data_IF_682822571758
#
_entry.id   IF_682822571758
#
_cell.length_a   1.000
_cell.length_b   1.000
_cell.length_c   1.000
_cell.angle_alpha   90.00
_cell.angle_beta   90.00
_cell.angle_gamma   90.00
#
_symmetry.space_group_name_H-M   'P 1'
#
loop_
_entity.id
_entity.type
_entity.pdbx_description
1 polymer ?
#
# COMPACT_ATOMS: atom_id res chain seq x y z
N UNK A 1 14.00 7.46 -2.30
CA UNK A 1 13.71 6.24 -1.08
C UNK A 1 12.49 5.48 -2.21
N UNK A 2 11.44 5.77 -3.07
CA UNK A 2 10.31 5.08 -3.42
C UNK A 2 10.76 4.04 -4.86
N UNK A 3 12.01 4.92 -5.47
CA UNK A 3 12.64 3.85 -6.24
C UNK A 3 13.01 2.74 -6.08
N UNK A 4 13.21 1.68 -6.79
CA UNK A 4 13.25 0.48 -6.76
C UNK A 4 14.79 0.25 -6.85
N UNK A 5 15.25 0.85 -8.01
CA UNK A 5 16.81 0.98 -8.17
C UNK A 5 17.96 1.72 -7.43
N UNK A 6 17.14 2.83 -6.69
CA UNK A 6 17.63 3.42 -5.83
C UNK A 6 18.04 2.97 -4.73
N UNK A 7 16.60 1.71 -3.95
CA UNK A 7 16.77 0.86 -2.71
C UNK A 7 17.76 -0.66 -3.03
N UNK A 8 17.75 -0.75 -4.20
CA UNK A 8 18.96 -2.20 -4.70
C UNK A 8 20.25 -1.47 -4.88
N UNK A 9 20.59 -0.41 -5.26
CA UNK A 9 21.84 0.42 -5.32
C UNK A 9 22.36 0.71 -3.91
N UNK A 10 21.28 1.16 -3.33
CA UNK A 10 21.92 1.66 -1.83
C UNK A 10 21.91 0.45 -0.59
N UNK A 11 21.09 -0.56 -0.61
CA UNK A 11 21.03 -1.66 -0.16
C UNK A 11 22.07 -1.89 0.99
N UNK A 12 22.75 -1.41 1.08
CA UNK A 12 24.24 -1.90 2.47
C UNK A 12 24.21 -0.93 2.69
N UNK A 13 24.15 0.46 2.15
CA UNK A 13 24.37 1.87 3.27
C UNK A 13 22.84 2.29 4.01
N UNK A 14 21.43 1.59 3.31
CA UNK A 14 20.05 1.97 3.84
C UNK A 14 20.05 1.11 5.59
N UNK A 15 21.16 0.06 5.37
CA UNK A 15 21.06 -0.25 6.62
C UNK A 15 21.94 -0.51 7.98
N UNK A 16 23.02 0.39 7.52
CA UNK A 16 23.78 0.91 8.29
C UNK A 16 23.68 2.38 8.95
N UNK A 17 23.32 3.44 7.93
CA UNK A 17 23.41 5.21 7.66
C UNK A 17 22.18 5.75 7.09
N UNK A 18 22.26 7.09 7.23
CA UNK A 18 21.44 7.87 6.85
C UNK A 18 21.18 7.90 5.02
N UNK A 19 19.80 7.59 4.61
CA UNK A 19 19.90 7.76 2.91
C UNK A 19 20.97 8.79 2.34
N UNK A 20 21.77 8.61 1.54
CA UNK A 20 21.99 9.67 0.65
C UNK A 20 21.41 10.01 -0.73
N UNK A 21 20.82 11.25 -1.06
CA UNK A 21 20.09 11.72 -1.64
C UNK A 21 20.62 12.13 -2.74
N UNK A 22 20.52 11.82 -3.54
CA UNK A 22 21.60 13.05 -5.22
C UNK A 22 20.86 13.97 -5.07
N UNK A 23 21.79 14.91 -5.02
CA UNK A 23 21.12 16.11 -5.29
C UNK A 23 21.36 16.88 -6.85
N UNK A 24 20.53 16.90 -7.91
CA UNK A 24 20.51 16.90 -8.93
C UNK A 24 21.45 18.39 -9.12
N UNK A 25 22.19 18.57 -10.25
CA UNK A 25 22.73 19.56 -10.49
C UNK A 25 21.88 20.42 -11.51
N UNK A 26 21.22 19.79 -12.34
CA UNK A 26 19.91 20.74 -12.94
C UNK A 26 18.99 21.18 -12.46
N UNK A 27 18.51 22.46 -12.52
CA UNK A 27 16.85 23.01 -11.99
C UNK A 27 16.01 22.18 -12.85
N UNK A 28 15.82 21.90 -13.91
CA UNK A 28 14.57 20.82 -14.36
C UNK A 28 14.57 19.36 -13.82
N UNK A 29 15.71 18.74 -13.03
CA UNK A 29 15.89 17.14 -12.59
C UNK A 29 15.26 17.72 -11.35
N UNK A 30 15.86 18.46 -10.73
CA UNK A 30 15.47 18.58 -9.52
C UNK A 30 13.86 18.88 -9.39
N UNK A 31 13.28 19.67 -10.51
CA UNK A 31 11.52 19.86 -10.16
C UNK A 31 10.60 18.56 -10.14
N UNK A 32 11.85 17.82 -11.20
CA UNK A 32 10.73 16.69 -12.03
C UNK A 32 11.08 15.67 -10.69
N UNK A 33 12.04 15.68 -9.65
CA UNK A 33 11.91 14.91 -8.35
C UNK A 33 10.89 15.56 -6.94
N UNK A 34 11.26 17.01 -7.32
CA UNK A 34 10.03 17.49 -6.48
C UNK A 34 8.40 17.32 -6.58
N UNK A 35 8.06 17.64 -8.31
CA UNK A 35 7.13 16.77 -8.58
C UNK A 35 6.43 15.62 -8.32
N UNK A 36 7.38 14.62 -8.45
CA UNK A 36 6.95 13.20 -8.02
C UNK A 36 7.07 12.96 -6.05
N UNK A 37 7.75 13.35 -5.71
CA UNK A 37 7.85 14.07 -3.74
C UNK A 37 6.73 14.22 -3.70
N UNK A 38 6.00 14.86 -4.10
CA UNK A 38 4.55 16.05 -3.87
C UNK A 38 3.76 14.61 -4.17
N UNK A 39 3.51 13.74 -5.41
CA UNK A 39 2.49 13.26 -5.82
C UNK A 39 2.49 11.68 -4.70
N UNK A 40 3.80 11.40 -4.40
CA UNK A 40 3.95 10.01 -3.16
C UNK A 40 3.60 10.67 -1.89
N UNK A 41 3.87 12.08 -1.38
CA UNK A 41 3.44 12.70 0.12
C UNK A 41 2.10 12.52 -0.08
N UNK A 42 1.16 12.62 -1.10
CA UNK A 42 -0.30 12.78 -1.31
C UNK A 42 -1.02 11.34 -1.44
N UNK A 43 -0.53 10.61 -1.83
CA UNK A 43 -0.32 9.08 -1.29
C UNK A 43 0.11 8.63 -0.08
N UNK A 44 0.84 9.15 0.66
CA UNK A 44 1.07 8.78 2.06
C UNK A 44 -0.04 8.80 2.85
N UNK A 45 0.12 10.24 2.90
CA UNK A 45 -0.77 11.11 3.75
C UNK A 45 -2.29 10.15 3.74
N UNK A 46 -2.86 9.66 4.56
CA UNK A 46 -4.08 9.40 4.87
C UNK A 46 -5.14 9.54 4.88
N UNK A 47 -5.30 11.08 5.26
CA UNK A 47 -5.71 12.09 6.04
C UNK A 47 -6.76 12.78 5.18
N UNK A 48 -5.88 13.10 3.83
CA UNK A 48 -6.43 13.78 2.48
C UNK A 48 -6.64 13.04 1.49
N UNK A 49 -7.78 13.14 0.44
CA UNK A 49 -8.01 12.49 -0.17
C UNK A 49 -7.00 12.69 -1.43
N UNK A 50 -7.34 11.58 -2.54
CA UNK A 50 -6.52 11.74 -3.72
C UNK A 50 -7.76 11.83 -4.61
N UNK A 51 -7.72 12.53 -5.55
CA UNK A 51 -8.71 12.80 -6.96
C UNK A 51 -7.89 11.61 -7.43
N UNK A 52 -8.82 10.47 -7.89
CA UNK A 52 -8.54 9.49 -9.01
C UNK A 52 -8.08 8.09 -8.01
N UNK A 53 -7.82 8.08 -6.83
CA UNK A 53 -7.59 7.13 -5.91
C UNK A 53 -8.44 6.66 -5.22
N UNK A 54 -8.48 7.53 -4.29
CA UNK A 54 -9.62 7.76 -2.85
C UNK A 54 -10.61 8.57 -3.12
N UNK A 55 -11.02 9.62 -4.09
CA UNK A 55 -12.34 10.57 -4.52
C UNK A 55 -12.05 10.81 -5.75
N UNK A 56 -13.40 11.12 -5.91
CA UNK A 56 -13.48 11.36 -7.31
C UNK A 56 -13.88 10.27 -8.53
N UNK A 57 -13.76 10.34 -9.67
CA UNK A 57 -13.73 9.31 -10.60
C UNK A 57 -12.42 8.45 -10.29
N UNK A 58 -12.45 7.59 -9.55
CA UNK A 58 -11.60 6.78 -9.22
C UNK A 58 -11.15 5.97 -10.66
N UNK A 59 -9.80 5.76 -11.06
CA UNK A 59 -8.91 5.55 -12.39
C UNK A 59 -9.04 3.68 -12.48
N UNK A 60 -9.51 3.80 -13.29
CA UNK A 60 -9.67 2.18 -14.42
C UNK A 60 -8.92 1.17 -13.74
N UNK A 61 -7.68 1.35 -13.26
CA UNK A 61 -7.27 0.23 -12.72
C UNK A 61 -7.12 0.00 -11.57
N UNK A 62 -7.53 0.91 -10.55
CA UNK A 62 -7.63 0.95 -9.13
C UNK A 62 -9.50 0.66 -9.06
N UNK A 63 -9.95 0.80 -9.47
CA UNK A 63 -11.72 0.17 -9.45
C UNK A 63 -11.93 -0.81 -8.78
N UNK A 64 -11.00 -1.69 -9.41
CA UNK A 64 -11.27 -3.11 -8.38
C UNK A 64 -10.83 -3.02 -7.28
N UNK A 65 -9.08 -2.84 -6.84
CA UNK A 65 -8.76 -3.10 -5.63
C UNK A 65 -9.21 -2.99 -4.45
N UNK A 66 -9.28 -4.16 -3.53
CA UNK A 66 -10.04 -4.39 -2.34
C UNK A 66 -11.02 -3.93 -2.34
N UNK A 67 -12.28 -3.92 -3.10
CA UNK A 67 -13.52 -4.36 -3.14
C UNK A 67 -13.88 -5.20 -2.30
N UNK A 68 -14.88 -4.71 -1.65
CA UNK A 68 -15.93 -5.81 -0.21
C UNK A 68 -16.85 -6.13 -0.79
N UNK A 69 -16.81 -7.62 -0.35
CA UNK A 69 -17.92 -8.39 -0.71
C UNK A 69 -18.10 -9.66 -0.38
N UNK A 70 -19.54 -10.19 -0.21
CA UNK A 70 -19.59 -11.55 0.40
C UNK A 70 -18.93 -12.83 -0.68
N UNK A 71 -18.80 -14.29 -0.27
CA UNK A 71 -17.63 -14.98 -0.87
C UNK A 71 -18.91 -15.62 -1.50
N UNK A 72 -20.51 -15.56 -0.78
CA UNK A 72 -21.52 -16.24 -2.14
C UNK A 72 -21.97 -15.23 -3.19
N UNK A 73 -21.81 -14.17 -3.46
CA UNK A 73 -22.05 -12.78 -3.92
C UNK A 73 -23.73 -12.50 -3.43
N UNK A 74 -24.11 -12.69 -2.05
CA UNK A 74 -25.36 -12.05 -1.90
C UNK A 74 -24.87 -10.78 -1.42
N UNK A 75 -26.07 -9.88 -1.03
CA UNK A 75 -25.59 -8.18 -0.43
C UNK A 75 -24.86 -8.38 1.00
N UNK A 76 -23.93 -7.38 1.25
CA UNK A 76 -23.50 -6.86 2.24
C UNK A 76 -24.47 -6.09 3.46
N UNK A 77 -24.02 -7.25 4.44
CA UNK A 77 -24.81 -6.69 5.82
C UNK A 77 -23.97 -5.81 6.62
N UNK A 78 -24.37 -5.52 8.02
CA UNK A 78 -22.97 -5.00 8.79
C UNK A 78 -22.96 -5.86 9.45
N UNK A 79 -23.50 -7.28 9.84
CA UNK A 79 -22.88 -8.05 10.45
C UNK A 79 -21.21 -8.82 9.92
N UNK A 80 -21.49 -8.40 8.60
CA UNK A 80 -20.65 -9.07 7.28
C UNK A 80 -19.18 -8.56 7.85
N UNK A 81 -19.13 -6.97 8.39
CA UNK A 81 -18.05 -6.04 8.58
C UNK A 81 -17.25 -6.84 10.18
N UNK A 82 -17.80 -7.71 10.60
CA UNK A 82 -17.11 -8.18 11.87
C UNK A 82 -15.28 -8.63 11.28
N UNK A 83 -14.22 -8.23 12.04
CA UNK A 83 -13.41 -8.86 11.89
C UNK A 83 -13.04 -10.00 12.15
N UNK A 84 -12.90 -11.32 12.12
CA UNK A 84 -12.78 -12.20 12.78
C UNK A 84 -11.79 -13.30 12.08
N UNK A 85 -11.14 -13.05 11.16
CA UNK A 85 -10.44 -14.16 10.22
C UNK A 85 -8.81 -14.46 11.08
N UNK A 86 -8.54 -13.63 11.85
CA UNK A 86 -7.19 -14.25 12.87
C UNK A 86 -6.11 -13.17 12.84
N UNK A 87 -6.42 -11.70 12.43
CA UNK A 87 -5.50 -11.01 12.40
C UNK A 87 -4.83 -10.55 13.14
N UNK A 88 -5.27 -10.34 14.36
CA UNK A 88 -4.26 -9.73 15.53
C UNK A 88 -4.86 -10.79 16.84
N UNK A 89 -4.27 -10.95 18.43
CA UNK A 89 -4.80 -11.01 19.13
C UNK A 89 -3.98 -10.15 20.73
N UNK A 90 -5.18 -10.26 21.55
CA UNK A 90 -4.39 -9.38 22.84
C UNK A 90 -2.97 -10.50 23.51
N UNK A 91 -2.03 -10.06 23.35
CA UNK A 91 -0.81 -10.51 23.94
C UNK A 91 -0.58 -10.23 25.82
N UNK A 92 0.27 -10.49 26.29
CA UNK A 92 1.11 -10.21 27.42
C UNK A 92 1.07 -8.76 27.51
N UNK A 93 1.01 -8.09 28.19
CA UNK A 93 0.85 -6.79 28.63
C UNK A 93 -0.24 -5.50 28.04
N UNK A 94 -1.31 -6.14 26.91
CA UNK A 94 -2.06 -5.51 26.11
C UNK A 94 -1.49 -4.97 24.87
N UNK A 95 0.08 -6.23 24.44
CA UNK A 95 0.58 -5.63 23.24
C UNK A 95 -0.53 -7.11 22.23
N UNK A 96 -0.59 -5.49 21.26
CA UNK A 96 -1.51 -6.59 19.71
C UNK A 96 -0.33 -7.40 19.13
N UNK A 97 -0.55 -8.46 19.30
CA UNK A 97 0.33 -9.76 18.79
C UNK A 97 -0.57 -9.76 17.36
N UNK A 98 0.43 -9.78 15.83
CA UNK A 98 -0.09 -10.01 14.49
C UNK A 98 -0.63 -11.27 14.28
N UNK A 99 -1.99 -11.85 13.70
CA UNK A 99 -1.89 -13.17 13.39
C UNK A 99 -1.67 -13.68 12.14
N UNK A 100 -2.41 -14.80 11.57
CA UNK A 100 -2.13 -15.44 10.71
C UNK A 100 -3.33 -14.54 9.22
N UNK A 101 -4.25 -14.79 10.01
CA UNK A 101 -5.20 -14.13 8.92
C UNK A 101 -5.41 -15.02 8.12
N UNK A 102 -6.83 -14.64 7.55
CA UNK A 102 -6.99 -15.61 6.05
C UNK A 102 -7.13 -14.92 5.08
N UNK A 103 -5.93 -15.38 4.15
CA UNK A 103 -6.03 -14.83 2.57
C UNK A 103 -6.00 -15.96 1.53
N UNK A 104 -6.95 -15.76 0.51
CA UNK A 104 -7.01 -17.15 -0.44
C UNK A 104 -6.79 -16.20 -1.63
N UNK A 105 -5.62 -17.42 -2.32
CA UNK A 105 -4.77 -16.80 -3.94
C UNK A 105 -5.83 -17.36 -4.72
N UNK A 106 -5.76 -16.66 -5.60
CA UNK A 106 -6.57 -17.47 -6.71
C UNK A 106 -6.56 -16.61 -8.17
N UNK A 107 -6.86 -16.86 -9.53
CA UNK A 107 -6.54 -16.23 -10.95
C UNK A 107 -7.58 -14.90 -10.58
N UNK A 108 -7.12 -13.63 -11.06
CA UNK A 108 -7.36 -12.50 -11.56
C UNK A 108 -8.52 -13.00 -12.57
N UNK A 109 -9.86 -12.52 -12.31
CA UNK A 109 -10.87 -11.97 -13.38
C UNK A 109 -10.43 -10.97 -14.65
N UNK A 110 -10.74 -11.44 -15.65
CA UNK A 110 -10.27 -10.50 -16.68
C UNK A 110 -10.64 -8.68 -16.29
N UNK A 111 -11.34 -8.87 -15.83
CA UNK A 111 -11.59 -7.56 -15.28
C UNK A 111 -10.86 -6.67 -14.55
N UNK A 112 -10.42 -7.86 -13.52
CA UNK A 112 -9.06 -7.73 -12.41
C UNK A 112 -7.53 -7.41 -12.78
N UNK A 113 -7.39 -8.69 -13.95
CA UNK A 113 -6.21 -8.76 -15.15
C UNK A 113 -5.88 -7.38 -15.84
N UNK A 114 -7.06 -6.28 -16.15
CA UNK A 114 -6.73 -5.59 -16.59
C UNK A 114 -6.62 -3.99 -16.10
N UNK A 115 -6.85 -4.33 -14.79
CA UNK A 115 -5.83 -3.40 -13.81
C UNK A 115 -4.20 -3.05 -14.19
N UNK A 116 -3.74 -4.64 -14.72
CA UNK A 116 -2.32 -4.32 -15.16
C UNK A 116 -1.26 -4.51 -13.49
N UNK A 117 -2.37 -5.46 -12.43
CA UNK A 117 -1.04 -5.73 -11.53
C UNK A 117 -0.93 -7.70 -11.32
N UNK A 118 -1.07 -7.91 -12.76
CA UNK A 118 -0.95 -9.39 -13.30
C UNK A 118 -1.82 -10.64 -13.07
N UNK A 119 -1.30 -11.62 -13.27
CA UNK A 119 -2.50 -12.69 -13.74
C UNK A 119 -2.97 -13.32 -12.15
N UNK A 120 -2.98 -12.98 -10.78
CA UNK A 120 -3.19 -13.65 -9.60
C UNK A 120 -3.43 -12.80 -8.77
N UNK A 121 -4.28 -12.89 -7.70
CA UNK A 121 -4.40 -12.13 -6.58
C UNK A 121 -5.05 -12.41 -5.40
N UNK A 122 -5.14 -11.74 -4.36
CA UNK A 122 -5.71 -12.25 -3.08
C UNK A 122 -6.96 -12.03 -2.99
N UNK A 123 -7.73 -12.71 -2.44
CA UNK A 123 -9.16 -12.44 -1.68
C UNK A 123 -8.68 -12.45 0.02
N UNK A 124 -8.92 -11.46 0.60
CA UNK A 124 -8.81 -10.74 2.03
C UNK A 124 -9.99 -11.11 2.74
N UNK A 125 -9.63 -11.69 3.85
CA UNK A 125 -10.88 -12.24 4.51
C UNK A 125 -11.44 -11.42 5.97
N UNK A 126 -12.41 -10.91 6.04
CA UNK A 126 -13.11 -10.66 6.98
C UNK A 126 -13.32 -11.21 8.11
N UNK A 127 -14.16 -12.38 7.99
CA UNK A 127 -14.97 -13.52 8.56
C UNK A 127 -14.96 -14.47 7.27
N UNK A 128 -15.51 -15.49 7.55
CA UNK A 128 -16.01 -16.47 6.90
C UNK A 128 -16.58 -16.47 5.46
N UNK A 129 -17.37 -15.60 5.81
CA UNK A 129 -18.54 -14.85 4.52
C UNK A 129 -17.81 -14.03 3.86
N UNK A 130 -17.28 -13.02 4.28
CA UNK A 130 -16.69 -11.21 3.79
C UNK A 130 -15.06 -11.25 3.54
N UNK A 131 -14.74 -10.78 2.45
CA UNK A 131 -13.36 -10.54 2.02
C UNK A 131 -13.43 -9.02 1.57
N UNK A 132 -12.45 -8.38 1.25
CA UNK A 132 -11.88 -7.63 0.36
C UNK A 132 -11.46 -8.92 -0.75
N UNK A 133 -11.56 -8.49 -2.13
CA UNK A 133 -11.45 -8.92 -3.60
C UNK A 133 -9.96 -8.52 -4.09
N UNK A 134 -9.53 -9.06 -4.94
CA UNK A 134 -8.71 -8.71 -6.05
C UNK A 134 -7.71 -7.57 -4.94
N UNK A 135 -7.16 -8.08 -3.99
CA UNK A 135 -5.72 -7.48 -3.42
C UNK A 135 -4.93 -8.01 -3.91
N UNK A 136 -3.75 -7.60 -5.02
CA UNK A 136 -2.71 -7.72 -5.88
C UNK A 136 -1.37 -8.13 -5.18
N UNK A 137 -0.73 -9.40 -5.48
CA UNK A 137 0.49 -9.82 -4.84
C UNK A 137 1.25 -8.90 -3.99
N UNK A 138 1.50 -7.85 -4.60
CA UNK A 138 2.10 -6.67 -4.74
C UNK A 138 1.48 -5.54 -3.46
N UNK A 139 0.62 -5.33 -3.81
CA UNK A 139 0.18 -4.04 -2.85
C UNK A 139 -0.33 -5.12 -1.45
N UNK A 140 -0.50 -6.41 -1.56
CA UNK A 140 -0.56 -7.15 -0.84
C UNK A 140 0.46 -7.14 0.23
N UNK A 141 1.53 -7.75 -0.07
CA UNK A 141 2.94 -7.69 0.26
C UNK A 141 3.74 -6.30 0.45
N UNK A 142 3.20 -5.31 0.24
CA UNK A 142 3.82 -3.74 0.57
C UNK A 142 4.25 -3.75 1.78
N UNK A 143 5.56 -3.60 2.15
CA UNK A 143 6.23 -3.41 3.36
C UNK A 143 6.54 -1.83 3.47
N UNK A 144 6.30 -1.31 4.78
CA UNK A 144 6.32 -0.07 5.03
C UNK A 144 7.36 0.21 6.64
N UNK A 145 8.66 0.59 6.68
CA UNK A 145 9.50 0.31 8.04
C UNK A 145 9.37 -1.09 8.52
N UNK A 146 9.44 -1.97 7.65
CA UNK A 146 9.59 -3.90 8.13
C UNK A 146 8.35 -4.32 8.26
N UNK A 147 7.01 -3.45 8.12
CA UNK A 147 5.87 -4.16 8.72
C UNK A 147 4.84 -4.22 7.19
N UNK A 148 4.07 -5.55 6.81
CA UNK A 148 3.35 -5.87 5.84
C UNK A 148 1.77 -4.57 6.17
N UNK A 149 1.77 -3.55 5.37
CA UNK A 149 1.09 -2.40 6.07
C UNK A 149 -0.09 -2.94 6.03
N UNK A 150 -0.89 -3.82 4.98
CA UNK A 150 -2.42 -3.76 5.16
C UNK A 150 -2.43 -4.96 6.20
N UNK A 151 -1.47 -6.00 6.29
CA UNK A 151 -1.83 -6.82 7.70
C UNK A 151 -1.89 -6.05 8.80
N UNK A 152 -0.98 -5.20 9.19
CA UNK A 152 -0.42 -4.41 10.15
C UNK A 152 -1.75 -3.95 10.55
N UNK A 153 -2.64 -3.18 9.63
CA UNK A 153 -3.31 -2.21 9.75
C UNK A 153 -4.64 -3.48 9.83
N UNK A 154 -4.99 -4.61 9.63
CA UNK A 154 -5.71 -5.60 10.13
C UNK A 154 -6.29 -5.68 11.32
N UNK A 155 -4.59 -6.16 11.77
CA UNK A 155 -4.00 -6.81 13.26
C UNK A 155 -4.33 -5.96 14.54
N UNK A 156 -4.81 -4.91 14.33
CA UNK A 156 -5.25 -3.98 15.13
C UNK A 156 -6.84 -4.02 15.56
N UNK A 157 -7.22 -4.21 14.71
CA UNK A 157 -8.83 -4.02 14.11
C UNK A 157 -9.18 -5.43 14.56
N UNK A 158 -8.96 -6.75 14.82
CA UNK A 158 -9.63 -7.48 14.76
C UNK A 158 -10.49 -7.36 16.01
N UNK A 159 -11.92 -8.09 15.99
CA UNK A 159 -13.39 -7.99 16.71
C UNK A 159 -13.45 -7.78 18.39
N UNK A 160 -12.27 -9.11 18.59
CA UNK A 160 -11.93 -9.34 20.04
C UNK A 160 -11.23 -8.31 20.68
N UNK A 161 -10.44 -7.20 19.87
CA UNK A 161 -9.85 -6.28 20.46
C UNK A 161 -9.81 -4.61 19.80
N UNK A 162 -11.45 -4.67 19.38
CA UNK A 162 -12.03 -3.33 19.10
C UNK A 162 -13.11 -3.58 19.32
N UNK A 163 -13.47 -4.86 20.46
CA UNK A 163 -15.20 -5.32 20.89
C UNK A 163 -16.37 -4.62 20.12
N UNK A 164 -16.24 -4.15 18.66
CA UNK A 164 -16.92 -4.51 18.11
C UNK A 164 -16.65 -4.74 16.12
N UNK A 165 -17.95 -4.87 15.78
CA UNK A 165 -17.74 -4.97 14.12
C UNK A 165 -16.71 -3.73 13.65
N UNK A 166 -16.23 -3.23 12.65
CA UNK A 166 -15.85 -2.26 11.85
C UNK A 166 -17.11 -1.30 11.55
N UNK A 167 -16.80 -0.45 11.45
CA UNK A 167 -17.48 0.66 10.53
C UNK A 167 -17.37 0.45 8.92
N UNK A 168 -18.45 0.75 8.33
CA UNK A 168 -18.12 1.43 6.87
C UNK A 168 -16.81 2.04 6.87
N UNK A 169 -16.49 3.23 7.36
CA UNK A 169 -15.79 3.63 7.22
C UNK A 169 -14.76 3.56 7.15
N UNK A 170 -14.23 2.29 7.94
CA UNK A 170 -13.18 1.56 8.29
C UNK A 170 -13.28 0.41 7.44
N UNK A 171 -13.89 -0.07 6.73
CA UNK A 171 -14.11 -1.01 5.01
C UNK A 171 -13.75 -0.18 4.53
N UNK A 172 -14.23 0.57 4.13
CA UNK A 172 -13.65 1.67 2.95
C UNK A 172 -12.21 2.82 3.41
N UNK A 173 -11.80 2.67 4.37
CA UNK A 173 -10.02 2.79 4.71
C UNK A 173 -9.12 1.58 4.68
N UNK A 174 -9.76 0.74 4.79
CA UNK A 174 -8.63 -0.63 4.02
C UNK A 174 -8.60 -0.92 2.29
N UNK A 175 -10.19 -0.48 2.07
CA UNK A 175 -9.58 -0.14 0.49
C UNK A 175 -9.08 0.92 0.02
N UNK A 176 -8.97 2.13 0.71
CA UNK A 176 -8.58 3.28 0.06
C UNK A 176 -6.64 2.97 0.78
N UNK A 177 -6.48 2.22 1.66
CA UNK A 177 -5.30 2.17 1.77
C UNK A 177 -4.53 1.49 0.39
N UNK A 178 -5.07 0.24 0.32
CA UNK A 178 -4.81 -0.72 -1.23
C UNK A 178 -4.90 0.26 -2.50
N UNK A 179 -5.77 0.78 -2.79
CA UNK A 179 -5.51 1.66 -3.81
C UNK A 179 -4.62 3.11 -3.76
N UNK A 180 -4.22 2.92 -2.72
CA UNK A 180 -2.88 4.59 -2.46
C UNK A 180 -1.49 3.54 -2.53
N UNK A 181 -1.41 2.09 -2.25
CA UNK A 181 -0.13 1.07 -2.33
C UNK A 181 -0.04 1.15 -3.95
N UNK A 182 -1.42 0.78 -4.18
CA UNK A 182 -1.40 0.44 -5.91
C UNK A 182 -1.09 1.38 -6.75
N UNK A 183 -1.33 2.38 -6.15
CA UNK A 183 -0.88 3.73 -7.27
C UNK A 183 0.71 4.00 -7.18
N UNK A 184 1.16 4.08 -5.92
CA UNK A 184 2.52 4.30 -5.48
C UNK A 184 2.96 3.03 -6.33
N UNK A 185 2.68 1.39 -6.72
CA UNK A 185 3.12 0.67 -7.63
C UNK A 185 3.43 1.39 -8.77
N UNK A 186 1.81 1.64 -9.16
CA UNK A 186 2.09 2.34 -10.80
C UNK A 186 2.95 3.42 -10.75
N UNK A 187 3.74 3.85 -9.99
CA UNK A 187 4.70 4.96 -9.73
C UNK A 187 5.91 4.12 -10.26
N UNK A 188 6.27 3.45 -10.16
CA UNK A 188 7.55 2.41 -10.28
C UNK A 188 8.77 3.27 -11.31
N UNK A 189 8.29 2.35 -12.25
CA UNK A 189 9.11 3.14 -13.37
C UNK A 189 9.76 4.43 -13.66
N UNK A 190 8.80 5.45 -13.44
CA UNK A 190 8.82 6.76 -13.32
C UNK A 190 9.71 7.40 -12.03
N UNK A 191 9.15 6.45 -10.96
CA UNK A 191 10.20 6.73 -9.99
C UNK A 191 11.80 6.56 -10.34
N UNK A 192 11.82 5.11 -11.23
CA UNK A 192 13.24 4.81 -11.48
C UNK A 192 14.09 5.23 -12.42
N UNK A 193 13.09 6.13 -13.52
CA UNK A 193 13.65 7.08 -14.54
C UNK A 193 14.24 8.06 -13.73
N UNK A 194 13.46 8.54 -12.74
CA UNK A 194 14.04 9.57 -12.38
C UNK A 194 15.15 10.03 -11.62
N UNK A 195 15.37 8.44 -10.66
CA UNK A 195 16.32 8.36 -9.75
C UNK A 195 17.30 8.49 -10.78
N UNK A 196 17.12 7.73 -11.96
CA UNK A 196 18.53 7.42 -12.62
C UNK A 196 19.24 9.11 -13.20
N UNK A 197 18.07 9.87 -14.54
CA UNK A 197 18.13 11.07 -14.28
C UNK A 197 18.70 12.29 -13.22
N UNK A 198 18.28 11.65 -12.03
CA UNK A 198 18.94 12.79 -10.77
C UNK A 198 20.31 12.09 -10.66
N UNK A 199 20.52 11.42 -10.43
CA UNK A 199 22.08 10.38 -10.12
C UNK A 199 23.13 10.79 -10.69
N UNK A 200 22.81 10.91 -12.27
CA UNK A 200 24.01 11.12 -13.38
C UNK A 200 24.18 12.54 -13.44
N UNK A 201 23.93 13.42 -12.96
CA UNK A 201 24.51 14.82 -12.43
C UNK A 201 24.77 15.11 -11.62
N UNK A 202 25.19 15.61 -10.39
CA UNK A 202 24.73 16.03 -8.91
C UNK A 202 25.91 16.68 -8.65
N UNK A 203 24.97 17.84 -7.71
CA UNK A 203 26.14 18.69 -7.15
C UNK A 203 26.95 17.75 -6.31
N UNK A 204 28.66 18.17 -6.41
CA UNK A 204 29.24 17.61 -5.41
C UNK A 204 29.64 19.12 -4.23
N UNK A 205 29.18 18.55 -3.23
CA UNK A 205 29.77 19.61 -2.17
C UNK A 205 31.09 19.25 -1.81
N UNK A 206 32.13 20.56 -2.32
CA UNK A 206 33.28 20.92 -1.32
C UNK A 206 33.09 20.85 -0.05
N UNK A 207 33.67 19.50 0.71
CA UNK A 207 33.46 19.90 2.05
C UNK A 207 35.00 20.44 2.61
N UNK A 208 34.76 21.48 3.31
CA UNK A 208 35.57 22.53 3.87
C UNK A 208 36.73 21.35 4.74
N UNK A 209 38.37 20.94 4.75
CA UNK A 209 38.83 19.83 5.64
C UNK A 209 38.71 20.45 7.57
#
# INVERSE_FOLDING_TARGET
MHSEVYRETNAGALRQEWPRIPLPARLDALQASAALGREIAALLDTETSVPGVTSGAVRSELKTIASVARADGQPLAAADFALTAGWGSAGQGGVTMPGKGRVENRAASAAEAASGFGATTHDVYLNAQACWRHVPPGVWNYTLGGYQVLKKWLSYREQTLLGRPLTLGEVKAFTAIARRIAALLMMRDRLDANYRAASSNTVTFKGKP
#
